data_IF_833357436462
#
_entry.id   IF_833357436462
#
_cell.length_a   1.000
_cell.length_b   1.000
_cell.length_c   1.000
_cell.angle_alpha   90.00
_cell.angle_beta   90.00
_cell.angle_gamma   90.00
#
_symmetry.space_group_name_H-M   'P 1'
#
loop_
_entity.id
_entity.type
_entity.pdbx_description
1 polymer ?
#
# COMPACT_ATOMS: atom_id res chain seq x y z
N UNK A 1 1.54 1.36 38.23
CA UNK A 1 0.82 0.61 37.63
C UNK A 1 1.27 0.24 36.76
N UNK A 2 1.56 -1.83 37.11
CA UNK A 2 1.97 -2.79 36.07
C UNK A 2 0.68 -2.77 34.60
N UNK A 3 2.05 -2.69 33.33
CA UNK A 3 1.35 -3.46 32.26
C UNK A 3 0.20 -4.86 32.11
N UNK A 4 -0.70 -5.19 31.66
CA UNK A 4 -1.68 -6.11 31.59
C UNK A 4 -1.30 -6.36 30.54
N UNK A 5 -0.61 -8.03 29.90
CA UNK A 5 -1.01 -8.50 28.86
C UNK A 5 -2.11 -9.46 28.44
N UNK A 6 -2.74 -9.15 27.34
CA UNK A 6 -3.56 -10.35 27.10
C UNK A 6 -3.80 -10.59 25.61
N UNK A 7 -4.09 -11.77 25.43
CA UNK A 7 -4.36 -12.52 23.86
C UNK A 7 -5.94 -12.03 23.41
N UNK A 8 -5.78 -11.52 22.66
CA UNK A 8 -7.37 -11.12 22.21
C UNK A 8 -7.35 -12.20 21.04
N UNK A 9 -8.35 -12.38 20.16
CA UNK A 9 -8.87 -12.13 18.49
C UNK A 9 -9.23 -11.01 18.20
N UNK A 10 -8.61 -10.57 17.32
CA UNK A 10 -8.84 -9.76 16.63
C UNK A 10 -9.16 -9.75 14.79
N UNK A 11 -10.13 -9.26 14.58
CA UNK A 11 -10.53 -9.21 12.58
C UNK A 11 -9.64 -7.93 12.41
N UNK A 12 -9.05 -8.47 11.18
CA UNK A 12 -8.14 -7.88 10.56
C UNK A 12 -8.39 -6.91 9.50
N UNK A 13 -7.68 -5.81 9.01
CA UNK A 13 -8.40 -5.51 7.66
C UNK A 13 -8.62 -6.13 6.65
N UNK A 14 -7.79 -7.04 6.53
CA UNK A 14 -7.69 -7.87 5.32
C UNK A 14 -9.11 -9.11 5.67
N UNK A 15 -9.55 -9.45 6.37
CA UNK A 15 -10.77 -9.80 6.54
C UNK A 15 -10.31 -11.02 7.60
N UNK A 16 -9.33 -11.39 7.52
CA UNK A 16 -8.77 -12.60 8.49
C UNK A 16 -9.35 -12.35 10.17
N UNK A 17 -9.13 -13.02 10.77
CA UNK A 17 -9.13 -13.32 12.46
C UNK A 17 -7.45 -13.72 12.74
N UNK A 18 -6.74 -13.26 13.56
CA UNK A 18 -5.60 -12.99 14.05
C UNK A 18 -5.77 -13.19 16.31
N UNK A 19 -4.85 -13.95 16.65
CA UNK A 19 -4.49 -13.65 17.97
C UNK A 19 -3.60 -12.73 18.31
N UNK A 20 -3.91 -11.52 18.88
CA UNK A 20 -2.80 -10.09 19.41
C UNK A 20 -2.66 -10.52 20.92
N UNK A 21 -1.19 -10.44 20.91
CA UNK A 21 -0.75 -9.64 22.54
C UNK A 21 -1.33 -8.43 22.27
N UNK A 22 -2.13 -7.73 22.93
CA UNK A 22 -2.55 -6.70 23.66
C UNK A 22 -2.27 -6.44 25.04
N UNK A 23 -1.33 -4.97 25.00
CA UNK A 23 -0.63 -4.68 26.12
C UNK A 23 -1.15 -2.96 26.38
N UNK A 24 -1.86 -3.06 27.64
CA UNK A 24 -2.26 -1.70 28.06
C UNK A 24 -2.40 -1.81 29.51
N UNK A 25 -2.34 -0.29 30.72
CA UNK A 25 -2.42 -0.24 31.48
C UNK A 25 -3.63 0.88 32.26
N UNK A 26 -4.93 0.90 31.22
CA UNK A 26 -6.35 1.05 31.30
C UNK A 26 -6.93 0.63 30.27
N UNK A 27 -8.47 0.51 30.44
CA UNK A 27 -9.53 -0.05 29.86
C UNK A 27 -9.58 0.73 28.24
N UNK A 28 -9.07 1.78 28.20
CA UNK A 28 -9.10 2.81 27.42
C UNK A 28 -7.69 2.32 26.06
N UNK A 29 -7.00 2.05 26.81
CA UNK A 29 -5.42 2.01 25.86
C UNK A 29 -6.13 0.93 25.61
N UNK A 30 -6.85 -0.71 26.06
CA UNK A 30 -7.13 -1.70 25.76
C UNK A 30 -7.52 -1.63 24.80
N UNK A 31 -8.87 -0.74 25.05
CA UNK A 31 -9.92 -1.02 23.48
C UNK A 31 -9.07 -0.06 22.25
N UNK A 32 -8.21 0.85 22.51
CA UNK A 32 -7.37 1.62 21.69
C UNK A 32 -6.44 0.57 21.12
N UNK A 33 -5.56 -0.38 21.34
CA UNK A 33 -4.82 -1.56 21.35
C UNK A 33 -5.52 -2.14 20.32
N UNK A 34 -6.84 -2.75 20.57
CA UNK A 34 -7.91 -3.91 19.70
C UNK A 34 -7.96 -3.06 18.68
N UNK A 35 -8.45 -1.60 18.58
CA UNK A 35 -8.66 -0.81 17.53
C UNK A 35 -7.68 -0.75 16.14
N UNK A 36 -6.38 -0.23 17.06
CA UNK A 36 -5.69 -0.74 15.84
C UNK A 36 -5.07 -1.67 15.34
N UNK A 37 -5.07 -2.98 16.31
CA UNK A 37 -4.28 -4.36 16.17
C UNK A 37 -5.51 -4.60 14.58
N UNK A 38 -6.57 -4.36 14.74
CA UNK A 38 -8.06 -4.83 13.96
C UNK A 38 -7.61 -3.45 11.98
N UNK A 39 -6.94 -2.71 12.58
CA UNK A 39 -6.28 -1.84 11.36
C UNK A 39 -5.24 -2.30 10.77
N UNK A 40 -4.61 -3.70 11.17
CA UNK A 40 -3.37 -3.99 10.60
C UNK A 40 -3.95 -5.27 9.94
N UNK A 41 -3.18 -5.35 8.63
CA UNK A 41 -3.49 -7.02 8.06
C UNK A 41 -2.80 -7.78 9.32
N UNK A 42 -3.41 -9.29 8.72
CA UNK A 42 -2.65 -10.45 9.21
C UNK A 42 -1.19 -10.83 8.82
N UNK A 43 -0.78 -11.41 10.05
CA UNK A 43 1.06 -11.89 9.81
C UNK A 43 0.87 -12.51 8.45
N UNK A 44 -0.16 -13.75 8.20
CA UNK A 44 0.16 -14.17 7.09
C UNK A 44 -0.07 -13.43 5.40
N UNK A 45 -1.10 -12.49 5.94
CA UNK A 45 -1.20 -11.54 4.40
C UNK A 45 -0.30 -10.36 4.65
N UNK A 46 0.88 -10.34 5.74
CA UNK A 46 1.94 -9.68 5.55
C UNK A 46 2.60 -9.97 4.99
N UNK A 47 2.80 -11.26 4.99
CA UNK A 47 3.95 -12.45 4.73
C UNK A 47 3.70 -12.55 3.04
N UNK A 48 2.29 -12.62 2.42
CA UNK A 48 1.98 -12.57 1.16
C UNK A 48 2.46 -11.63 0.57
N UNK A 49 1.88 -10.21 1.33
CA UNK A 49 2.42 -9.02 0.59
C UNK A 49 4.13 -9.08 0.68
N UNK A 50 4.77 -9.30 1.44
CA UNK A 50 6.57 -9.39 1.22
C UNK A 50 6.96 -10.37 0.17
N UNK A 51 6.22 -11.25 0.24
CA UNK A 51 6.38 -12.61 -1.35
C UNK A 51 6.52 -11.86 -2.47
N UNK A 52 4.99 -11.20 -2.95
CA UNK A 52 4.62 -10.17 -3.99
C UNK A 52 5.85 -8.82 -4.13
N UNK A 53 6.27 -8.76 -3.65
CA UNK A 53 7.48 -7.50 -3.87
C UNK A 53 8.90 -8.36 -3.91
N UNK A 54 8.90 -9.31 -3.61
CA UNK A 54 10.62 -10.03 -3.14
C UNK A 54 10.68 -10.94 -4.85
N UNK A 55 9.31 -11.42 -5.16
CA UNK A 55 8.87 -12.37 -5.83
C UNK A 55 8.04 -12.30 -6.73
N UNK A 56 7.59 -11.12 -7.78
CA UNK A 56 6.64 -10.60 -7.94
C UNK A 56 6.31 -11.30 -9.34
N UNK A 57 6.33 -12.79 -9.86
CA UNK A 57 6.48 -13.38 -10.86
C UNK A 57 7.13 -13.14 -11.89
N UNK A 58 6.88 -14.22 -13.47
CA UNK A 58 6.97 -14.04 -14.61
C UNK A 58 6.82 -12.82 -15.65
N UNK A 59 5.12 -12.20 -15.20
CA UNK A 59 4.61 -11.71 -16.45
C UNK A 59 4.73 -10.28 -16.34
N UNK A 60 5.90 -9.85 -17.02
CA UNK A 60 6.18 -8.00 -17.61
C UNK A 60 4.34 -7.15 -17.50
N UNK A 61 4.35 -6.44 -16.93
CA UNK A 61 3.26 -5.34 -16.85
C UNK A 61 3.88 -4.47 -18.10
N UNK A 62 3.35 -4.00 -19.24
CA UNK A 62 3.85 -2.78 -20.43
C UNK A 62 2.55 -2.55 -20.03
N UNK A 63 2.65 -0.98 -18.76
CA UNK A 63 1.86 -0.08 -18.95
C UNK A 63 2.66 1.06 -18.28
N UNK A 64 1.78 2.68 -19.45
CA UNK A 64 2.46 3.55 -19.46
C UNK A 64 2.31 4.79 -18.30
N UNK A 65 2.93 5.27 -17.89
CA UNK A 65 2.92 5.86 -16.77
C UNK A 65 2.84 7.52 -17.28
N UNK A 66 1.62 8.50 -16.74
CA UNK A 66 1.71 9.84 -16.95
C UNK A 66 3.21 10.51 -16.74
N UNK A 67 3.34 11.74 -17.60
CA UNK A 67 4.37 12.60 -17.53
C UNK A 67 4.62 13.61 -16.09
N UNK A 68 6.27 12.87 -15.48
CA UNK A 68 6.09 13.88 -14.32
C UNK A 68 5.91 15.28 -14.40
N UNK A 69 5.81 15.59 -13.34
CA UNK A 69 5.67 17.25 -12.91
C UNK A 69 6.79 17.67 -12.15
N UNK A 70 7.76 19.19 -12.72
CA UNK A 70 8.76 19.38 -11.99
C UNK A 70 9.61 20.00 -12.64
N UNK A 71 10.69 20.53 -12.39
CA UNK A 71 11.70 21.61 -13.50
C UNK A 71 12.50 20.85 -14.50
N UNK A 72 12.52 21.74 -15.62
CA UNK A 72 13.59 21.07 -16.85
C UNK A 72 14.30 20.27 -16.59
N UNK A 73 15.46 20.76 -15.27
CA UNK A 73 16.15 19.74 -14.67
C UNK A 73 16.03 18.38 -14.22
N UNK A 74 15.11 18.52 -13.42
CA UNK A 74 14.49 17.23 -12.32
C UNK A 74 14.36 16.06 -13.43
N UNK A 75 12.85 16.46 -14.38
CA UNK A 75 11.95 15.44 -14.94
C UNK A 75 13.07 14.39 -15.93
N UNK A 76 13.77 14.59 -16.29
CA UNK A 76 14.25 13.30 -16.69
C UNK A 76 15.41 12.39 -16.30
N UNK A 77 15.80 12.70 -14.80
CA UNK A 77 16.65 11.85 -14.02
C UNK A 77 15.70 11.36 -13.38
N UNK A 78 14.19 12.12 -12.66
CA UNK A 78 13.24 11.45 -11.94
C UNK A 78 12.43 9.91 -12.92
N UNK A 79 12.26 10.80 -14.18
CA UNK A 79 11.63 9.67 -14.81
C UNK A 79 12.37 8.26 -15.08
N UNK A 80 14.02 8.96 -15.50
CA UNK A 80 14.73 7.16 -14.74
C UNK A 80 14.73 6.38 -13.86
N UNK A 81 14.98 7.32 -12.37
CA UNK A 81 14.80 6.66 -11.32
C UNK A 81 13.07 5.68 -11.30
N UNK A 82 12.12 6.55 -11.38
CA UNK A 82 10.64 5.69 -11.99
C UNK A 82 10.75 4.45 -12.92
N UNK A 83 10.91 5.10 -13.88
CA UNK A 83 11.47 3.44 -14.74
C UNK A 83 12.13 2.54 -14.36
N UNK A 84 13.14 3.07 -13.76
CA UNK A 84 14.06 1.76 -13.09
C UNK A 84 13.06 1.01 -11.82
N UNK A 85 12.57 1.86 -10.92
CA UNK A 85 11.33 0.98 -9.89
C UNK A 85 9.74 0.66 -10.79
N UNK A 86 9.71 0.74 -11.85
CA UNK A 86 8.49 0.37 -12.45
C UNK A 86 9.32 -1.09 -13.18
N UNK A 87 10.65 -1.42 -13.62
CA UNK A 87 11.67 -2.70 -13.90
C UNK A 87 11.14 -3.56 -12.92
N UNK A 88 11.17 -3.40 -10.98
CA UNK A 88 11.44 -3.97 -10.28
C UNK A 88 10.53 -4.13 -10.05
N UNK A 89 9.06 -3.39 -9.96
CA UNK A 89 7.78 -3.45 -9.31
C UNK A 89 6.83 -3.72 -10.15
N UNK A 90 6.89 -3.65 -11.62
CA UNK A 90 5.57 -3.00 -12.43
C UNK A 90 5.60 -4.97 -12.80
N UNK A 91 5.66 -6.00 -11.99
CA UNK A 91 5.51 -7.27 -12.12
C UNK A 91 4.33 -7.79 -10.87
N UNK A 92 4.97 -6.86 -9.63
CA UNK A 92 4.11 -7.24 -8.25
C UNK A 92 2.75 -6.05 -8.53
N UNK A 93 2.74 -5.42 -9.49
CA UNK A 93 1.79 -4.94 -9.65
C UNK A 93 0.81 -5.57 -10.30
N UNK A 94 1.24 -6.33 -11.35
CA UNK A 94 0.13 -7.47 -12.11
C UNK A 94 -0.35 -8.51 -10.95
N UNK A 95 0.78 -9.31 -10.56
CA UNK A 95 0.42 -10.67 -9.56
C UNK A 95 -0.28 -9.97 -8.59
N UNK A 96 -0.18 -8.99 -7.70
CA UNK A 96 -1.83 -8.56 -6.88
C UNK A 96 -2.45 -7.57 -7.61
N UNK A 97 -2.88 -7.34 -8.66
CA UNK A 97 -4.07 -7.15 -9.12
C UNK A 97 -4.92 -8.45 -9.62
N UNK A 98 -4.41 -9.30 -10.18
CA UNK A 98 -4.97 -10.77 -10.59
C UNK A 98 -5.12 -11.42 -8.74
N UNK A 99 -4.39 -11.25 -8.05
CA UNK A 99 -5.07 -12.15 -7.14
C UNK A 99 -5.84 -11.44 -6.47
N UNK A 100 -6.14 -10.20 -6.55
CA UNK A 100 -7.22 -8.86 -5.88
C UNK A 100 -8.43 -9.21 -6.49
N UNK A 101 -8.07 -9.80 -7.98
CA UNK A 101 -9.51 -9.75 -8.90
C UNK A 101 -10.27 -11.34 -8.29
N UNK A 102 -9.49 -12.43 -7.58
CA UNK A 102 -9.80 -13.48 -7.28
C UNK A 102 -9.98 -13.28 -5.57
N UNK A 103 -10.60 -11.98 -5.70
CA UNK A 103 -10.83 -11.43 -4.11
C UNK A 103 -9.80 -11.45 -2.67
N UNK A 104 -8.69 -11.27 -3.27
CA UNK A 104 -7.50 -11.58 -1.72
C UNK A 104 -7.38 -10.04 -1.74
N UNK A 105 -8.03 -9.98 -0.40
CA UNK A 105 -7.67 -8.61 0.16
C UNK A 105 -6.41 -8.13 0.80
N UNK A 106 -5.29 -8.95 0.80
CA UNK A 106 -4.08 -8.42 1.04
C UNK A 106 -3.58 -8.06 -0.05
N UNK A 107 -3.95 -8.78 -1.71
CA UNK A 107 -3.60 -7.92 -2.81
C UNK A 107 -4.34 -6.84 -3.00
N UNK A 108 -5.16 -6.95 -3.33
CA UNK A 108 -6.04 -5.58 -3.24
C UNK A 108 -5.63 -4.45 -2.85
N UNK A 109 -5.08 -4.47 -1.78
CA UNK A 109 -4.69 -3.76 -0.64
C UNK A 109 -3.24 -2.43 -1.48
N UNK A 110 -2.33 -4.09 -1.60
CA UNK A 110 -1.15 -3.70 -2.37
C UNK A 110 -1.07 -3.37 -3.67
N UNK A 111 -2.08 -3.57 -4.68
CA UNK A 111 -2.19 -3.43 -5.99
C UNK A 111 -2.54 -1.91 -5.72
N UNK A 112 -3.47 -1.33 -4.89
CA UNK A 112 -3.85 -0.17 -4.73
C UNK A 112 -2.23 0.50 -4.51
N UNK A 113 -1.66 0.26 -3.29
CA UNK A 113 -0.49 0.98 -3.29
C UNK A 113 0.73 1.07 -4.50
N UNK A 114 0.56 0.10 -4.63
CA UNK A 114 1.49 0.12 -6.12
C UNK A 114 0.84 1.46 -7.14
N UNK A 115 -0.50 1.63 -7.26
CA UNK A 115 -1.27 2.55 -8.27
C UNK A 115 -0.86 3.93 -7.64
N UNK A 116 -0.94 4.10 -6.05
CA UNK A 116 -0.53 5.17 -5.44
C UNK A 116 0.91 5.64 -5.77
N UNK A 117 1.95 5.03 -5.65
CA UNK A 117 3.44 4.66 -5.95
C UNK A 117 3.88 5.46 -7.15
N UNK A 118 3.37 4.58 -8.11
CA UNK A 118 3.09 4.87 -9.71
C UNK A 118 2.21 5.72 -10.00
N UNK A 119 1.23 6.08 -9.09
CA UNK A 119 1.06 7.13 -9.36
C UNK A 119 1.25 8.84 -9.54
N UNK A 120 2.26 9.15 -8.97
CA UNK A 120 3.07 9.96 -7.95
C UNK A 120 3.77 10.60 -9.41
N UNK A 121 3.14 11.82 -9.33
CA UNK A 121 3.93 12.96 -11.11
C UNK A 121 4.97 13.74 -10.51
N UNK A 122 5.12 13.84 -9.00
CA UNK A 122 5.77 14.70 -8.54
C UNK A 122 7.78 14.34 -8.83
N UNK A 123 8.51 15.23 -9.42
CA UNK A 123 9.65 15.14 -9.76
C UNK A 123 10.54 14.45 -8.32
N UNK A 124 10.12 15.30 -7.72
CA UNK A 124 10.98 15.98 -6.18
C UNK A 124 10.90 14.35 -5.29
N UNK A 125 9.60 13.85 -5.34
CA UNK A 125 9.65 12.54 -4.77
C UNK A 125 10.37 11.51 -5.09
N UNK A 126 10.29 11.53 -5.98
CA UNK A 126 11.60 10.35 -7.24
C UNK A 126 12.98 10.74 -6.83
N UNK A 127 12.92 12.09 -6.64
CA UNK A 127 14.60 12.09 -6.52
C UNK A 127 14.87 12.08 -4.83
N UNK A 128 14.06 12.72 -3.96
CA UNK A 128 14.66 12.44 -2.48
C UNK A 128 14.33 10.60 -2.23
N UNK A 129 13.65 9.94 -2.97
CA UNK A 129 13.78 8.66 -2.37
C UNK A 129 14.78 7.64 -3.32
N UNK A 130 15.69 8.47 -4.12
CA UNK A 130 17.14 8.09 -4.97
C UNK A 130 17.69 7.19 -4.18
N UNK A 131 18.32 7.23 -2.87
CA UNK A 131 18.90 6.95 -2.54
C UNK A 131 18.36 5.65 -0.97
N UNK A 132 17.66 6.20 -0.80
CA UNK A 132 16.55 5.24 -0.45
C UNK A 132 15.11 4.69 -0.29
N UNK A 133 14.70 3.50 -1.81
CA UNK A 133 13.88 3.59 -2.21
C UNK A 133 12.77 2.60 -1.17
N UNK A 134 11.51 3.14 -1.36
CA UNK A 134 10.53 2.83 -0.31
C UNK A 134 10.79 0.91 -0.38
N UNK A 135 10.97 0.71 1.07
CA UNK A 135 10.70 -1.14 1.22
C UNK A 135 9.48 -1.21 1.77
N UNK A 136 9.16 -2.58 1.78
CA UNK A 136 8.23 -3.64 2.05
C UNK A 136 6.83 -2.59 3.29
N UNK A 137 7.85 -2.18 4.31
CA UNK A 137 7.08 -2.04 5.26
C UNK A 137 6.55 -0.37 4.98
N UNK A 138 6.48 0.50 3.67
CA UNK A 138 6.00 1.59 3.07
C UNK A 138 4.75 1.22 2.65
N UNK A 139 5.10 0.18 1.93
CA UNK A 139 3.90 -0.39 0.95
C UNK A 139 2.69 -1.17 1.76
N UNK A 140 3.55 -1.98 2.81
CA UNK A 140 2.20 -2.97 4.00
C UNK A 140 1.39 -1.42 4.50
N UNK A 141 2.55 -0.06 5.15
CA UNK A 141 1.33 0.33 5.71
C UNK A 141 0.49 1.68 4.96
N UNK A 142 0.68 1.62 3.85
CA UNK A 142 -0.11 2.73 2.38
C UNK A 142 -1.00 1.49 2.17
N UNK A 143 -0.70 -0.03 1.71
CA UNK A 143 -2.19 -0.88 1.68
C UNK A 143 -2.75 -1.29 3.00
N UNK A 144 -2.63 -1.13 4.42
CA UNK A 144 -3.46 -0.92 5.13
C UNK A 144 -4.07 0.49 4.98
N UNK A 145 -4.13 1.50 4.96
CA UNK A 145 -4.38 2.66 4.53
C UNK A 145 -5.52 2.73 3.45
N UNK A 146 -5.40 1.98 2.74
CA UNK A 146 -6.26 1.78 1.26
C UNK A 146 -6.91 0.91 1.27
N UNK A 147 -6.53 -0.06 2.06
CA UNK A 147 -8.29 -1.07 2.55
C UNK A 147 -9.16 -0.55 3.63
N UNK A 148 -8.92 0.83 3.93
CA UNK A 148 -10.16 1.20 4.98
C UNK A 148 -11.00 2.27 4.07
N UNK A 149 -12.17 2.16 4.20
CA UNK A 149 -13.22 3.27 4.39
C UNK A 149 -13.18 4.51 4.90
N UNK A 150 -12.48 4.44 6.04
CA UNK A 150 -13.17 5.22 7.28
C UNK A 150 -11.47 5.63 7.89
N UNK A 151 -11.95 7.14 8.37
CA UNK A 151 -10.69 8.47 8.69
C UNK A 151 -9.45 8.23 9.50
N UNK A 152 -8.48 8.96 8.74
CA UNK A 152 -7.34 9.30 9.75
C UNK A 152 -6.52 8.21 10.71
N UNK A 153 -5.87 7.22 9.87
CA UNK A 153 -4.45 6.63 10.81
C UNK A 153 -3.26 7.17 11.18
N UNK A 154 -3.11 8.87 10.50
CA UNK A 154 -1.79 9.38 11.14
C UNK A 154 -1.64 9.53 12.82
N UNK A 155 -2.69 9.03 13.71
CA UNK A 155 -2.65 9.79 14.93
C UNK A 155 -2.13 8.11 15.88
N UNK A 156 -2.10 6.99 15.39
CA UNK A 156 -1.48 6.16 15.98
C UNK A 156 0.30 5.93 15.13
N UNK A 157 0.77 6.00 14.77
CA UNK A 157 1.95 5.80 14.15
C UNK A 157 2.80 7.00 14.63
N UNK A 158 2.30 7.84 14.79
CA UNK A 158 2.82 9.66 15.61
C UNK A 158 3.45 8.95 17.07
N UNK A 159 2.50 8.02 17.18
CA UNK A 159 2.80 7.21 18.84
C UNK A 159 3.57 6.02 18.93
N UNK A 160 3.28 5.32 17.90
CA UNK A 160 3.69 3.98 18.34
C UNK A 160 5.20 3.97 17.55
N UNK A 161 5.50 4.83 16.35
CA UNK A 161 7.09 4.29 15.49
C UNK A 161 7.45 6.43 16.06
N UNK A 162 8.64 6.08 16.92
CA UNK A 162 9.43 7.08 17.17
C UNK A 162 9.26 7.75 15.09
N UNK A 163 8.83 9.24 14.76
CA UNK A 163 9.05 9.67 14.30
C UNK A 163 9.09 8.61 12.66
N UNK A 164 7.42 8.17 12.17
CA UNK A 164 7.07 7.76 11.01
C UNK A 164 7.59 8.61 10.08
N UNK A 165 8.52 8.21 9.11
CA UNK A 165 9.37 9.47 8.07
C UNK A 165 7.87 9.85 7.24
N UNK A 166 8.15 11.37 7.46
CA UNK A 166 7.07 12.05 6.79
C UNK A 166 6.56 11.85 5.29
N UNK A 167 7.09 10.95 4.41
CA UNK A 167 6.90 10.69 2.98
C UNK A 167 6.78 9.57 2.71
N UNK A 168 5.38 8.66 2.86
CA UNK A 168 4.58 7.42 2.04
C UNK A 168 4.41 8.12 1.37
N UNK A 169 4.22 7.37 -0.46
CA UNK A 169 3.75 7.26 -1.31
C UNK A 169 1.94 7.84 -1.22
N UNK A 170 1.41 7.22 -0.44
CA UNK A 170 0.14 7.90 0.19
C UNK A 170 -0.01 9.01 0.76
N UNK A 171 0.58 8.96 1.32
CA UNK A 171 0.94 10.76 2.19
C UNK A 171 1.05 11.85 1.17
N UNK A 172 2.20 11.66 0.23
CA UNK A 172 2.44 12.53 -1.16
C UNK A 172 1.20 12.43 -1.96
N UNK A 173 0.64 11.80 -2.33
CA UNK A 173 -0.98 11.92 -3.17
C UNK A 173 -1.95 12.18 -2.77
N UNK A 174 -2.15 11.66 -1.40
CA UNK A 174 -3.14 12.61 -0.82
C UNK A 174 -3.58 14.09 -0.55
N UNK A 175 -1.96 14.82 -0.52
CA UNK A 175 -1.78 16.15 -0.86
C UNK A 175 -1.51 16.65 -2.05
N UNK A 176 -1.13 16.18 -3.26
CA UNK A 176 -0.66 16.67 -4.25
C UNK A 176 -2.11 16.26 -5.45
N UNK A 177 -2.60 15.29 -5.28
CA UNK A 177 -4.05 14.71 -6.02
C UNK A 177 -4.98 13.87 -5.42
N UNK A 178 -5.83 14.52 -4.43
CA UNK A 178 -6.86 13.94 -3.56
C UNK A 178 -7.63 12.93 -4.81
N UNK A 179 -7.91 13.57 -5.86
CA UNK A 179 -9.18 13.02 -6.71
C UNK A 179 -8.76 11.23 -7.61
N UNK A 180 -6.93 11.67 -7.79
CA UNK A 180 -6.52 10.33 -8.08
C UNK A 180 -6.57 9.21 -6.95
N UNK A 181 -6.55 10.10 -5.30
CA UNK A 181 -5.93 8.68 -4.67
C UNK A 181 -7.87 8.23 -4.24
N UNK A 182 -8.64 9.19 -4.50
CA UNK A 182 -10.03 8.51 -3.96
C UNK A 182 -10.35 7.56 -5.52
N UNK A 183 -10.12 7.59 -6.79
CA UNK A 183 -10.32 6.94 -7.74
C UNK A 183 -9.33 5.56 -7.68
N UNK A 184 -8.16 5.49 -6.97
CA UNK A 184 -7.37 4.24 -6.54
C UNK A 184 -8.20 3.43 -5.23
N UNK A 185 -9.24 4.07 -4.71
CA UNK A 185 -9.52 3.63 -3.44
C UNK A 185 -10.90 2.87 -3.79
N UNK A 186 -11.16 3.49 -5.15
CA UNK A 186 -12.29 2.64 -5.67
C UNK A 186 -11.84 1.42 -6.79
N UNK A 187 -10.52 1.76 -7.11
CA UNK A 187 -10.31 0.82 -7.96
C UNK A 187 -10.30 -1.06 -7.56
N UNK A 188 -11.04 -1.11 -8.33
CA UNK A 188 -11.79 -3.07 -8.34
C UNK A 188 -11.04 -3.64 -9.83
N UNK A 189 -9.88 -4.12 -9.70
CA UNK A 189 -8.95 -4.71 -10.66
C UNK A 189 -10.30 -5.55 -11.35
N UNK A 190 -11.03 -5.61 -12.52
CA UNK A 190 -11.97 -5.99 -13.21
C UNK A 190 -11.35 -6.85 -14.92
N UNK A 191 -11.43 -7.49 -14.92
CA UNK A 191 -11.24 -8.37 -16.08
C UNK A 191 -11.89 -7.35 -17.47
N UNK A 192 -11.08 -7.14 -18.35
CA UNK A 192 -11.39 -6.74 -19.81
C UNK A 192 -11.43 -8.23 -20.09
N UNK A 193 -12.54 -9.16 -20.07
CA UNK A 193 -12.56 -10.16 -21.05
C UNK A 193 -12.41 -9.77 -22.41
N UNK A 194 -11.95 -9.65 -23.70
CA UNK A 194 -11.10 -10.00 -24.76
C UNK A 194 -12.57 -10.55 -25.31
N UNK A 195 -13.58 -10.94 -25.45
CA UNK A 195 -14.55 -11.45 -26.26
C UNK A 195 -13.99 -10.87 -27.44
N UNK A 196 -13.80 -11.81 -27.97
CA UNK A 196 -12.99 -11.84 -29.77
C UNK A 196 -14.48 -12.42 -30.14
N UNK A 197 -14.46 -11.36 -30.76
CA UNK A 197 -15.72 -11.42 -31.71
C UNK A 197 -14.80 -13.10 -33.09
N UNK A 198 -15.68 -13.95 -32.58
CA UNK A 198 -15.77 -14.66 -33.82
C UNK A 198 -17.10 -15.26 -34.33
N UNK A 199 -17.65 -14.73 -35.56
CA UNK A 199 -18.20 -14.73 -36.53
C UNK A 199 -18.31 -16.04 -37.11
N UNK A 200 -19.83 -16.64 -36.52
CA UNK A 200 -20.42 -17.40 -37.87
C UNK A 200 -21.60 -16.91 -38.10
#
# INVERSE_FOLDING_TARGET
MSSINISSQVRKVCGHTEVDSIHYKTAREREEEKRISARMVCTDCSRKMQGWLNDPGAEDMDFTLEPLKGTVKQVPWATELRNKQKQVLGRSLMTTMHAAEQGDLAALGLYRALLVFFGIRDSAFWIENAKSPLGFWHFKSDAERLLREDLDFDDYRKRAAGKSSGDTAYARLKRLDPSLLARIRQAVPSTSTTSNANSQ
#
